data_IF_749651944831
#
_entry.id   IF_749651944831
#
_cell.length_a   1.000
_cell.length_b   1.000
_cell.length_c   1.000
_cell.angle_alpha   90.00
_cell.angle_beta   90.00
_cell.angle_gamma   90.00
#
_symmetry.space_group_name_H-M   'P 1'
#
loop_
_entity.id
_entity.type
_entity.pdbx_description
1 polymer ?
#
# COMPACT_ATOMS: atom_id res chain seq x y z
N UNK A 1 46.58 -36.59 30.68
CA UNK A 1 47.85 -36.47 31.14
C UNK A 1 47.86 -35.17 31.26
N UNK A 2 47.29 -34.22 32.32
CA UNK A 2 47.82 -32.94 32.64
C UNK A 2 47.60 -31.78 31.21
N UNK A 3 47.38 -30.52 31.96
CA UNK A 3 46.67 -29.38 33.44
C UNK A 3 46.07 -28.20 32.83
N UNK A 4 45.47 -28.15 33.61
CA UNK A 4 45.35 -26.68 34.50
C UNK A 4 45.93 -25.38 33.74
N UNK A 5 45.62 -24.28 33.73
CA UNK A 5 46.57 -22.88 33.94
C UNK A 5 44.86 -21.98 34.18
N UNK A 6 44.17 -21.35 35.36
CA UNK A 6 43.51 -20.58 35.44
C UNK A 6 44.16 -19.36 35.84
N UNK A 7 44.12 -17.60 35.42
CA UNK A 7 44.58 -16.90 36.05
C UNK A 7 43.02 -15.60 36.45
N UNK A 8 43.15 -15.57 37.31
CA UNK A 8 42.03 -14.17 37.63
C UNK A 8 42.93 -13.06 37.85
N UNK A 9 42.39 -11.99 37.65
CA UNK A 9 42.32 -10.59 37.92
C UNK A 9 41.59 -9.63 37.11
N UNK A 10 40.83 -9.79 38.10
CA UNK A 10 40.96 -8.49 39.08
C UNK A 10 40.24 -6.78 38.83
N UNK A 11 38.67 -6.24 39.48
CA UNK A 11 38.19 -4.76 39.61
C UNK A 11 39.36 -3.86 39.25
N UNK A 12 38.65 -3.00 38.95
CA UNK A 12 38.67 -1.14 39.43
C UNK A 12 37.23 -0.65 39.20
N UNK A 13 36.71 0.02 40.42
CA UNK A 13 36.10 0.67 40.17
C UNK A 13 36.42 2.23 40.71
N UNK A 14 35.66 3.17 39.67
CA UNK A 14 36.66 4.51 40.13
C UNK A 14 34.69 5.64 39.56
N UNK A 15 34.44 5.66 40.83
CA UNK A 15 33.30 6.43 41.08
C UNK A 15 33.59 8.28 41.22
N UNK A 16 33.03 9.72 40.52
CA UNK A 16 32.73 10.52 40.71
C UNK A 16 32.31 11.31 39.69
N UNK A 17 31.59 12.15 39.68
CA UNK A 17 30.75 13.14 40.86
C UNK A 17 30.01 14.18 40.56
N UNK A 18 28.85 14.67 40.69
CA UNK A 18 27.79 15.34 40.90
C UNK A 18 28.42 16.75 40.46
N UNK A 19 27.75 17.57 39.49
CA UNK A 19 27.50 18.90 39.12
C UNK A 19 26.22 19.43 38.84
N UNK A 20 25.31 19.74 40.09
CA UNK A 20 24.12 20.82 39.69
C UNK A 20 24.51 22.13 39.26
N UNK A 21 23.78 22.96 38.16
CA UNK A 21 23.72 23.95 38.12
C UNK A 21 22.45 24.21 37.38
N UNK A 22 21.55 25.46 38.64
CA UNK A 22 20.02 25.56 38.30
C UNK A 22 20.73 26.76 38.13
N UNK A 23 19.89 27.29 37.55
CA UNK A 23 19.53 29.83 36.78
C UNK A 23 18.60 29.86 36.03
N UNK A 24 17.25 29.10 36.52
CA UNK A 24 16.06 30.38 36.47
C UNK A 24 15.69 31.69 35.19
N UNK A 25 14.79 31.59 35.32
CA UNK A 25 13.76 33.04 35.14
C UNK A 25 13.67 33.81 34.12
N UNK A 26 12.90 33.61 33.47
CA UNK A 26 12.58 35.34 31.92
C UNK A 26 10.99 35.02 31.40
N UNK A 27 10.01 35.35 32.02
CA UNK A 27 9.02 35.20 31.48
C UNK A 27 8.52 37.05 31.14
N UNK A 28 7.90 36.85 29.85
CA UNK A 28 7.43 38.09 29.55
C UNK A 28 6.32 37.45 27.93
N UNK A 29 5.29 37.13 28.24
CA UNK A 29 4.93 38.34 27.34
C UNK A 29 4.11 38.03 25.82
N UNK A 30 2.87 37.67 25.94
CA UNK A 30 1.89 37.56 24.49
C UNK A 30 1.87 39.06 23.69
N UNK A 31 1.57 39.42 22.59
CA UNK A 31 -0.35 39.19 22.74
C UNK A 31 -0.40 38.13 21.25
N UNK A 32 -1.76 37.64 21.65
CA UNK A 32 -2.49 37.36 20.51
C UNK A 32 -2.16 38.55 18.80
N UNK A 33 -2.32 37.74 17.87
CA UNK A 33 -3.31 38.43 16.82
C UNK A 33 -3.61 37.17 15.51
N UNK A 34 -4.77 37.18 15.84
CA UNK A 34 -5.73 36.60 15.16
C UNK A 34 -5.96 37.29 13.60
N UNK A 35 -5.14 36.41 12.69
CA UNK A 35 -5.73 36.50 11.02
C UNK A 35 -5.81 35.61 10.35
N UNK A 36 -7.54 35.48 10.49
CA UNK A 36 -8.14 34.41 9.47
C UNK A 36 -7.90 34.89 8.14
N UNK A 37 -6.59 34.22 8.14
CA UNK A 37 -6.61 34.17 6.49
C UNK A 37 -7.09 32.67 6.06
N UNK A 38 -8.31 32.53 4.84
CA UNK A 38 -8.60 31.65 4.45
C UNK A 38 -7.23 31.08 3.25
N UNK A 39 -6.07 30.70 3.57
CA UNK A 39 -5.62 29.95 2.55
C UNK A 39 -6.21 28.54 2.24
N UNK A 40 -6.82 28.28 1.30
CA UNK A 40 -6.70 26.91 0.65
C UNK A 40 -5.20 25.99 0.88
N UNK A 41 -5.37 25.65 1.69
CA UNK A 41 -4.17 24.87 2.43
C UNK A 41 -5.10 23.77 1.72
N UNK A 42 -3.31 23.31 0.49
CA UNK A 42 -3.39 21.93 0.52
C UNK A 42 -2.83 21.38 1.78
N UNK A 43 -3.76 20.37 2.79
CA UNK A 43 -3.39 19.46 3.69
C UNK A 43 -2.30 18.89 3.70
N UNK A 44 -1.33 19.15 3.79
CA UNK A 44 0.08 19.14 3.68
C UNK A 44 0.07 17.50 3.91
N UNK A 45 0.96 16.75 3.20
CA UNK A 45 0.90 15.02 3.25
C UNK A 45 1.68 14.91 4.61
N UNK A 46 1.42 14.89 5.99
CA UNK A 46 2.58 14.84 6.93
C UNK A 46 2.63 13.62 7.26
N UNK A 47 2.83 12.27 6.55
CA UNK A 47 3.01 11.33 6.75
C UNK A 47 4.35 11.18 6.49
N UNK A 48 5.00 10.92 7.58
CA UNK A 48 6.88 10.05 7.95
C UNK A 48 6.90 9.03 6.55
N UNK A 49 6.26 8.41 6.27
CA UNK A 49 6.21 6.82 5.81
C UNK A 49 5.82 7.10 4.28
N UNK A 50 5.21 8.33 3.94
CA UNK A 50 5.28 8.70 2.13
C UNK A 50 6.88 8.99 1.53
N UNK A 51 6.68 8.44 1.06
CA UNK A 51 7.67 8.56 -0.28
C UNK A 51 7.58 10.21 -1.07
N UNK A 52 8.09 10.98 -0.47
CA UNK A 52 8.11 12.44 -1.56
C UNK A 52 8.77 12.73 -2.72
N UNK A 53 9.41 11.51 -3.41
CA UNK A 53 9.71 11.02 -4.04
C UNK A 53 11.09 11.44 -4.44
N UNK A 54 12.07 11.26 -5.23
CA UNK A 54 13.51 11.84 -5.21
C UNK A 54 13.68 12.22 -7.12
N UNK A 55 14.45 13.09 -6.74
CA UNK A 55 14.60 13.89 -7.83
C UNK A 55 15.65 13.48 -8.99
N UNK A 56 15.41 13.15 -10.03
CA UNK A 56 16.51 12.46 -10.65
C UNK A 56 17.56 13.87 -12.12
N UNK A 57 17.40 14.74 -11.49
CA UNK A 57 17.83 16.07 -12.25
C UNK A 57 16.98 16.18 -14.01
N UNK A 58 16.17 15.53 -14.45
CA UNK A 58 16.23 15.83 -15.68
C UNK A 58 17.01 15.20 -16.35
N UNK A 59 17.63 13.82 -16.18
CA UNK A 59 17.77 13.49 -17.38
C UNK A 59 17.52 12.51 -18.58
N UNK A 60 17.65 12.22 -19.41
CA UNK A 60 16.74 11.56 -20.50
C UNK A 60 16.60 10.31 -20.13
N UNK A 61 15.37 10.43 -20.32
CA UNK A 61 14.92 8.71 -19.91
C UNK A 61 15.12 7.92 -20.76
N UNK A 62 15.44 6.63 -20.61
CA UNK A 62 16.21 5.41 -21.56
C UNK A 62 14.87 4.76 -22.56
N UNK A 63 14.69 5.13 -23.80
CA UNK A 63 14.11 4.46 -24.49
C UNK A 63 13.53 3.15 -24.22
N UNK A 64 12.38 2.62 -24.17
CA UNK A 64 11.29 1.82 -23.71
C UNK A 64 10.32 1.23 -25.16
N UNK A 65 10.83 0.42 -26.05
CA UNK A 65 10.38 -0.74 -27.19
C UNK A 65 9.57 -2.00 -26.96
N UNK A 66 8.64 -2.00 -26.50
CA UNK A 66 7.77 -3.26 -26.01
C UNK A 66 6.74 -3.05 -26.75
N UNK A 67 5.59 -4.16 -26.73
CA UNK A 67 4.52 -4.20 -26.96
C UNK A 67 3.56 -3.78 -25.71
N UNK A 68 2.10 -3.34 -26.39
CA UNK A 68 1.44 -3.22 -24.93
C UNK A 68 0.59 -4.47 -24.56
N UNK A 69 -0.59 -4.41 -24.33
CA UNK A 69 -1.91 -5.10 -23.42
C UNK A 69 -2.60 -5.83 -24.50
N UNK A 70 -2.47 -5.03 -26.01
CA UNK A 70 -3.38 -4.91 -27.50
C UNK A 70 -2.51 -5.75 -28.39
N UNK A 71 -0.91 -5.97 -28.11
CA UNK A 71 0.00 -6.89 -29.21
C UNK A 71 0.52 -5.58 -29.79
N UNK A 72 0.19 -4.16 -29.48
CA UNK A 72 0.54 -2.83 -30.67
C UNK A 72 1.95 -2.37 -30.30
N UNK A 73 3.00 -2.50 -30.86
CA UNK A 73 4.35 -1.51 -30.43
C UNK A 73 4.22 -0.52 -30.03
N UNK A 74 4.92 -0.28 -28.65
CA UNK A 74 5.08 0.90 -28.24
C UNK A 74 6.24 1.33 -28.22
N UNK A 75 6.48 2.45 -27.67
CA UNK A 75 7.89 3.51 -27.76
C UNK A 75 7.45 4.66 -27.06
N UNK A 76 8.83 4.46 -25.59
CA UNK A 76 8.08 5.92 -24.74
C UNK A 76 8.15 7.12 -25.54
N UNK A 77 9.06 7.24 -26.75
CA UNK A 77 9.01 8.27 -27.46
C UNK A 77 8.07 8.68 -27.94
N UNK A 78 6.80 7.96 -27.83
CA UNK A 78 5.77 8.20 -29.04
C UNK A 78 4.64 8.93 -28.00
N UNK A 79 4.75 8.94 -26.33
CA UNK A 79 4.42 10.23 -25.59
C UNK A 79 5.34 11.71 -25.17
N UNK A 80 5.36 11.73 -26.44
CA UNK A 80 6.17 13.05 -26.25
C UNK A 80 4.89 14.36 -26.00
N UNK A 81 5.45 15.50 -25.28
CA UNK A 81 4.12 16.21 -25.22
C UNK A 81 3.26 16.35 -24.16
N UNK A 82 3.65 14.66 -23.51
CA UNK A 82 2.95 14.42 -22.56
C UNK A 82 3.68 14.25 -21.33
N UNK A 83 3.36 14.20 -19.96
CA UNK A 83 4.26 13.53 -18.75
C UNK A 83 3.35 12.54 -18.87
N UNK A 84 4.53 11.42 -18.23
CA UNK A 84 4.53 10.36 -18.02
C UNK A 84 4.73 9.88 -16.66
N UNK A 85 3.67 8.41 -16.32
CA UNK A 85 3.93 7.87 -14.79
C UNK A 85 4.01 6.35 -14.90
N UNK A 86 4.85 6.40 -15.14
CA UNK A 86 5.89 4.80 -15.74
C UNK A 86 6.28 4.17 -14.23
N UNK A 87 5.28 2.85 -13.96
CA UNK A 87 5.57 1.66 -12.94
C UNK A 87 5.59 0.82 -13.46
N UNK A 88 7.10 -0.27 -12.87
CA UNK A 88 7.40 -1.59 -12.78
C UNK A 88 6.54 -2.19 -12.15
N UNK A 89 5.36 -3.20 -12.68
CA UNK A 89 4.69 -4.00 -12.24
C UNK A 89 4.76 -5.33 -13.13
N UNK A 90 4.48 -6.47 -11.37
CA UNK A 90 4.80 -7.64 -11.90
C UNK A 90 2.80 -8.01 -12.38
N UNK A 91 2.95 -8.28 -13.46
CA UNK A 91 1.31 -8.84 -14.19
C UNK A 91 0.59 -9.93 -13.25
N UNK A 92 1.04 -10.79 -12.41
CA UNK A 92 0.49 -11.64 -11.88
C UNK A 92 0.57 -11.28 -10.13
N UNK A 93 1.20 -9.97 -9.55
CA UNK A 93 1.09 -9.36 -8.34
C UNK A 93 -0.36 -8.92 -8.10
N UNK A 94 -1.20 -9.71 -6.51
CA UNK A 94 -1.74 -9.48 -6.08
C UNK A 94 -2.11 -8.87 -5.00
N UNK A 95 -1.01 -8.18 -4.58
CA UNK A 95 -0.83 -7.45 -3.24
C UNK A 95 -0.76 -5.73 -3.34
N UNK A 96 0.81 -5.85 -4.00
CA UNK A 96 1.43 -4.11 -3.69
C UNK A 96 1.10 -3.53 -5.03
N UNK A 97 0.99 -4.44 -6.15
CA UNK A 97 0.99 -3.63 -7.51
C UNK A 97 -0.11 -3.18 -8.08
N UNK A 98 -1.28 -3.73 -7.58
CA UNK A 98 -2.65 -3.41 -7.51
C UNK A 98 -2.74 -2.11 -6.62
N UNK A 99 -2.05 -1.46 -5.59
CA UNK A 99 -2.15 -0.49 -5.09
C UNK A 99 -1.01 0.40 -6.16
N UNK A 100 -0.27 0.75 -6.16
CA UNK A 100 0.55 1.51 -7.66
C UNK A 100 -0.23 1.22 -8.42
N UNK A 101 -1.07 0.57 -9.16
CA UNK A 101 -2.30 0.91 -10.40
C UNK A 101 -3.12 2.13 -9.87
N UNK A 102 -3.75 1.55 -8.77
CA UNK A 102 -4.83 2.53 -8.09
C UNK A 102 -4.60 4.09 -8.27
N UNK A 103 -3.15 4.32 -7.27
CA UNK A 103 -2.35 5.51 -7.08
C UNK A 103 -2.35 6.18 -8.35
N UNK A 104 -1.76 5.47 -9.48
CA UNK A 104 -1.78 6.18 -10.95
C UNK A 104 -2.78 6.64 -11.34
N UNK A 105 -3.83 5.63 -11.52
CA UNK A 105 -5.56 6.45 -11.56
C UNK A 105 -6.24 7.41 -10.95
N UNK A 106 -5.85 7.47 -9.35
CA UNK A 106 -6.01 8.55 -8.48
C UNK A 106 -5.56 9.85 -9.07
N UNK A 107 -3.88 9.59 -9.26
CA UNK A 107 -3.49 10.63 -9.52
C UNK A 107 -3.56 11.49 -10.94
N UNK A 108 -4.31 10.41 -12.16
CA UNK A 108 -5.17 11.18 -13.07
C UNK A 108 -6.39 11.73 -12.88
N UNK A 109 -7.32 10.95 -12.24
CA UNK A 109 -8.49 11.47 -11.85
C UNK A 109 -8.53 13.20 -11.22
N UNK A 110 -7.56 13.44 -10.21
CA UNK A 110 -6.92 14.47 -9.41
C UNK A 110 -7.12 15.44 -10.59
N UNK A 111 -6.32 15.30 -11.45
CA UNK A 111 -6.06 16.25 -12.75
C UNK A 111 -7.19 16.73 -13.23
N UNK A 112 -8.30 15.88 -13.39
CA UNK A 112 -9.09 15.90 -13.95
C UNK A 112 -9.56 16.75 -15.30
N UNK A 113 -9.43 17.53 -15.94
CA UNK A 113 -9.21 17.78 -17.69
C UNK A 113 -7.63 17.82 -17.93
N UNK A 114 -7.42 18.21 -17.11
CA UNK A 114 -5.28 18.08 -17.70
C UNK A 114 -4.54 16.51 -17.61
N UNK A 115 -5.67 15.65 -17.10
CA UNK A 115 -5.33 14.23 -17.19
C UNK A 115 -4.90 13.67 -18.56
N UNK A 116 -5.21 14.30 -19.39
CA UNK A 116 -5.32 13.63 -20.37
C UNK A 116 -4.07 13.98 -21.31
N UNK A 117 -3.33 15.18 -20.61
CA UNK A 117 -2.20 15.50 -20.96
C UNK A 117 -0.94 14.56 -20.03
N UNK A 118 -1.49 13.59 -19.77
CA UNK A 118 -0.72 12.36 -18.78
C UNK A 118 -0.80 10.98 -19.16
N UNK A 119 0.14 10.69 -19.80
CA UNK A 119 0.04 8.89 -20.02
C UNK A 119 0.31 8.28 -18.68
N UNK A 120 -0.77 6.93 -18.46
CA UNK A 120 0.02 5.79 -17.93
C UNK A 120 0.52 5.40 -18.23
N UNK A 121 1.83 4.53 -17.50
CA UNK A 121 2.61 2.99 -18.13
C UNK A 121 2.38 2.12 -16.95
N UNK A 122 2.78 1.09 -17.84
CA UNK A 122 3.04 -0.51 -16.34
C UNK A 122 4.39 -0.76 -17.82
N UNK A 123 5.65 -1.49 -16.64
CA UNK A 123 6.15 -1.92 -17.60
C UNK A 123 6.30 -3.73 -16.83
N UNK A 124 6.05 -4.29 -17.34
CA UNK A 124 5.88 -5.79 -16.98
C UNK A 124 7.40 -6.35 -16.28
N UNK A 125 6.79 -6.59 -14.69
CA UNK A 125 8.28 -6.97 -13.97
C UNK A 125 8.57 -8.46 -13.34
N UNK A 126 7.22 -9.31 -14.57
CA UNK A 126 7.04 -11.05 -14.17
C UNK A 126 7.81 -11.34 -15.07
N UNK A 127 8.90 -12.00 -15.09
CA UNK A 127 9.93 -12.86 -15.43
C UNK A 127 9.52 -14.34 -16.26
N UNK A 128 8.08 -14.92 -15.41
CA UNK A 128 7.26 -15.86 -16.03
C UNK A 128 6.17 -15.23 -16.76
N UNK A 129 5.29 -14.48 -16.69
CA UNK A 129 3.90 -14.16 -16.79
C UNK A 129 4.18 -12.95 -18.10
N UNK A 130 5.04 -12.95 -19.44
CA UNK A 130 5.67 -11.75 -20.26
C UNK A 130 4.94 -11.96 -21.33
N UNK A 131 3.33 -12.65 -21.36
CA UNK A 131 2.64 -12.55 -22.48
C UNK A 131 1.86 -11.36 -22.85
N UNK A 132 1.32 -11.01 -23.69
CA UNK A 132 0.27 -10.23 -24.29
C UNK A 132 -1.06 -10.06 -23.19
N UNK A 133 -1.59 -12.04 -23.52
CA UNK A 133 -2.65 -12.00 -22.11
C UNK A 133 -2.91 -11.92 -21.19
N UNK A 134 -1.05 -11.70 -20.25
CA UNK A 134 -1.05 -11.62 -18.83
C UNK A 134 -1.25 -10.30 -18.67
N UNK A 135 -0.40 -9.33 -19.30
CA UNK A 135 -0.85 -7.68 -19.26
C UNK A 135 -2.08 -7.30 -19.46
N UNK A 136 -3.27 -8.08 -20.64
CA UNK A 136 -4.47 -7.96 -20.58
C UNK A 136 -5.06 -8.46 -19.52
N UNK A 137 -4.43 -9.58 -18.86
CA UNK A 137 -5.38 -10.12 -17.69
C UNK A 137 -5.13 -9.25 -16.41
N UNK A 138 -4.23 -8.87 -15.79
CA UNK A 138 -4.17 -7.64 -14.97
C UNK A 138 -4.78 -6.70 -14.96
N UNK A 139 -4.58 -5.76 -16.59
CA UNK A 139 -5.53 -4.79 -17.07
C UNK A 139 -6.61 -4.83 -16.53
N UNK A 140 -7.56 -5.68 -16.83
CA UNK A 140 -8.68 -6.34 -16.60
C UNK A 140 -9.04 -6.45 -15.34
N UNK A 141 -8.34 -7.19 -14.34
CA UNK A 141 -8.97 -7.23 -13.20
C UNK A 141 -8.70 -5.90 -12.33
N UNK A 142 -7.73 -4.57 -12.81
CA UNK A 142 -7.45 -3.78 -11.75
C UNK A 142 -8.07 -2.51 -13.08
N UNK A 143 -9.35 -2.87 -13.91
CA UNK A 143 -9.98 -1.97 -14.98
C UNK A 143 -9.29 -0.48 -15.37
N UNK A 144 -7.74 -1.08 -15.74
CA UNK A 144 -7.01 -0.50 -16.60
C UNK A 144 -6.85 -0.78 -18.30
N UNK A 145 -7.92 -1.18 -18.73
CA UNK A 145 -7.43 -1.74 -20.07
C UNK A 145 -7.76 -0.94 -20.77
N UNK A 146 -8.48 0.60 -20.80
CA UNK A 146 -8.18 1.87 -21.46
C UNK A 146 -7.68 3.11 -20.92
N UNK A 147 -6.89 2.71 -19.75
CA UNK A 147 -6.65 3.86 -19.19
C UNK A 147 -5.30 4.15 -19.11
N UNK A 148 -4.43 2.63 -18.85
CA UNK A 148 -2.83 2.99 -19.76
C UNK A 148 -2.37 1.93 -20.69
N UNK A 149 -1.38 2.37 -20.97
CA UNK A 149 -0.30 1.50 -21.47
C UNK A 149 0.50 0.49 -20.57
N UNK A 150 0.18 -1.05 -20.72
CA UNK A 150 0.62 -2.22 -19.75
C UNK A 150 1.86 -2.99 -20.68
N UNK A 151 2.99 -2.54 -20.97
CA UNK A 151 4.30 -2.63 -21.83
C UNK A 151 4.79 -4.07 -21.00
N UNK A 152 4.73 -4.57 -22.47
CA UNK A 152 5.21 -6.64 -22.13
C UNK A 152 6.20 -6.56 -23.35
N UNK A 153 6.83 -8.19 -23.28
CA UNK A 153 7.90 -8.36 -24.39
C UNK A 153 8.89 -9.69 -24.30
N UNK A 154 9.87 -9.93 -25.04
CA UNK A 154 10.57 -10.81 -24.71
C UNK A 154 11.16 -10.76 -23.13
N UNK A 155 11.66 -11.88 -22.47
CA UNK A 155 12.34 -11.45 -21.50
C UNK A 155 13.45 -10.66 -21.78
N UNK A 156 14.16 -11.16 -22.97
CA UNK A 156 15.36 -10.22 -23.20
C UNK A 156 14.62 -8.07 -23.45
N UNK A 157 14.21 -8.13 -24.11
CA UNK A 157 13.60 -6.85 -24.24
C UNK A 157 13.11 -6.54 -22.92
N UNK A 158 12.42 -7.33 -22.11
CA UNK A 158 12.25 -6.53 -20.71
C UNK A 158 13.23 -6.66 -19.74
N UNK A 159 14.33 -7.66 -20.00
CA UNK A 159 15.69 -7.34 -19.22
C UNK A 159 16.51 -6.54 -19.86
N UNK A 160 16.13 -5.87 -21.15
CA UNK A 160 17.09 -4.70 -21.35
C UNK A 160 16.52 -3.47 -20.89
N UNK A 161 15.03 -3.34 -20.84
CA UNK A 161 14.62 -2.49 -19.42
C UNK A 161 14.45 -2.45 -18.12
N UNK A 162 14.95 -3.03 -18.06
CA UNK A 162 14.83 -3.21 -16.43
C UNK A 162 16.29 -3.06 -15.89
N UNK A 163 17.60 -3.37 -16.67
CA UNK A 163 18.81 -2.76 -16.39
C UNK A 163 18.68 -1.18 -16.88
N UNK A 164 18.07 -0.86 -18.04
CA UNK A 164 17.95 0.48 -18.10
C UNK A 164 17.39 1.37 -17.15
N UNK A 165 16.45 1.23 -16.68
CA UNK A 165 15.50 1.74 -15.33
C UNK A 165 15.99 1.45 -13.78
N UNK A 166 17.21 0.53 -13.64
CA UNK A 166 18.06 -0.08 -12.42
C UNK A 166 16.78 -0.98 -11.78
N UNK A 167 15.85 -1.40 -12.46
CA UNK A 167 15.31 -2.09 -11.47
C UNK A 167 15.86 -3.70 -11.72
N UNK A 168 15.63 -4.00 -10.49
CA UNK A 168 16.21 -5.39 -9.45
C UNK A 168 14.63 -6.44 -9.97
N UNK A 169 15.11 -7.83 -10.58
CA UNK A 169 13.52 -8.89 -10.71
C UNK A 169 14.74 -9.87 -10.18
N UNK A 170 14.49 -10.60 -9.21
CA UNK A 170 14.86 -11.81 -8.37
C UNK A 170 13.17 -12.87 -8.43
N UNK A 171 13.41 -13.88 -8.60
CA UNK A 171 12.39 -15.08 -7.71
C UNK A 171 13.06 -15.76 -6.82
N UNK A 172 12.06 -15.08 -5.43
CA UNK A 172 12.08 -15.79 -4.30
C UNK A 172 11.22 -16.39 -3.58
N UNK A 173 11.95 -17.70 -2.91
CA UNK A 173 10.41 -18.52 -3.02
C UNK A 173 9.76 -18.43 -3.86
N UNK A 174 9.59 -19.13 -5.00
CA UNK A 174 8.54 -18.97 -5.76
C UNK A 174 7.60 -17.44 -6.00
N UNK A 175 8.18 -16.42 -5.66
CA UNK A 175 7.19 -15.29 -5.45
C UNK A 175 8.90 -14.31 -6.28
N UNK A 176 7.80 -13.18 -7.12
CA UNK A 176 8.41 -12.23 -7.92
C UNK A 176 8.95 -11.09 -7.16
N UNK A 177 9.97 -10.95 -6.75
CA UNK A 177 10.18 -9.37 -5.96
C UNK A 177 11.59 -8.64 -7.02
N UNK A 178 10.97 -7.62 -7.09
CA UNK A 178 11.30 -6.15 -7.89
C UNK A 178 11.17 -5.25 -7.15
N UNK A 179 12.46 -4.14 -7.52
CA UNK A 179 12.17 -2.98 -7.27
C UNK A 179 11.26 -2.07 -7.38
N UNK A 180 10.49 -1.82 -6.40
CA UNK A 180 9.03 -1.16 -6.74
C UNK A 180 9.10 0.01 -7.19
N UNK A 181 9.83 0.32 -8.46
CA UNK A 181 9.92 1.71 -8.92
C UNK A 181 8.89 2.28 -9.63
N UNK A 182 8.70 4.08 -9.68
CA UNK A 182 7.67 4.58 -10.56
C UNK A 182 8.24 5.86 -10.55
N UNK A 183 8.30 6.14 -11.98
CA UNK A 183 9.09 7.11 -12.18
C UNK A 183 8.38 8.44 -13.08
N UNK A 184 8.24 9.69 -12.92
CA UNK A 184 7.68 10.62 -13.09
C UNK A 184 8.35 11.61 -14.35
N UNK A 185 8.16 11.40 -15.59
CA UNK A 185 8.67 11.72 -16.90
C UNK A 185 7.99 13.10 -17.40
N UNK A 186 8.89 14.18 -17.89
CA UNK A 186 8.62 15.53 -18.37
C UNK A 186 8.21 15.27 -19.96
N UNK A 187 7.04 16.01 -20.55
CA UNK A 187 6.57 16.10 -22.05
C UNK A 187 8.32 16.21 -22.83
N UNK A 188 9.42 16.31 -22.21
CA UNK A 188 10.72 16.39 -23.37
C UNK A 188 11.35 14.61 -22.94
N UNK A 189 10.34 13.92 -22.04
CA UNK A 189 10.72 12.70 -21.57
C UNK A 189 12.47 12.76 -21.10
N UNK A 190 12.20 13.46 -20.31
CA UNK A 190 13.21 13.78 -19.06
C UNK A 190 12.82 13.18 -17.78
N UNK A 191 13.24 12.51 -17.13
CA UNK A 191 12.98 11.91 -15.64
C UNK A 191 13.20 12.90 -14.78
N UNK A 192 11.73 13.38 -13.69
CA UNK A 192 11.82 14.24 -12.95
C UNK A 192 12.28 13.61 -11.62
N UNK A 193 11.24 12.58 -11.44
CA UNK A 193 11.45 11.56 -9.90
C UNK A 193 11.69 10.57 -10.14
N UNK A 194 11.97 9.81 -9.12
CA UNK A 194 11.69 8.22 -9.11
C UNK A 194 10.74 8.27 -7.34
N UNK A 195 9.99 7.39 -7.10
CA UNK A 195 9.45 6.78 -6.09
C UNK A 195 9.64 5.46 -6.07
N UNK A 196 10.77 4.75 -4.71
CA UNK A 196 10.70 3.93 -4.72
C UNK A 196 9.64 2.91 -3.16
N UNK A 197 8.49 3.46 -3.69
CA UNK A 197 7.96 2.95 -2.64
C UNK A 197 7.61 1.51 -2.26
N UNK A 198 8.08 1.05 -1.00
CA UNK A 198 7.57 -0.12 -0.15
C UNK A 198 6.04 0.73 0.08
N UNK A 199 5.34 0.28 -0.78
CA UNK A 199 4.01 0.93 -1.12
C UNK A 199 2.93 0.13 0.58
N UNK A 200 3.48 -0.66 1.23
CA UNK A 200 2.70 -1.42 2.34
C UNK A 200 2.55 -0.49 3.19
N UNK A 201 2.75 1.04 3.58
CA UNK A 201 2.55 1.71 4.55
C UNK A 201 2.16 3.01 4.15
N UNK A 202 1.56 3.33 2.99
CA UNK A 202 0.76 4.61 2.07
C UNK A 202 -0.44 4.57 1.93
N UNK A 203 -1.53 5.37 2.30
CA UNK A 203 -2.38 5.40 1.80
C UNK A 203 -2.42 5.82 0.31
N UNK A 204 -2.88 5.03 -0.62
CA UNK A 204 -3.29 5.28 -1.84
C UNK A 204 -3.97 6.25 -2.20
N UNK A 205 -4.62 7.03 -1.26
CA UNK A 205 -4.89 8.80 -1.76
C UNK A 205 -3.80 9.46 -1.07
N UNK A 206 -3.06 9.36 -0.72
CA UNK A 206 -1.57 9.98 -0.05
C UNK A 206 -0.36 10.22 -1.49
N UNK A 207 -0.10 8.89 -2.03
CA UNK A 207 0.38 8.43 -3.43
C UNK A 207 -0.54 9.07 -4.15
N UNK A 208 -1.19 8.42 -4.73
CA UNK A 208 -2.30 9.45 -5.45
C UNK A 208 -2.30 10.69 -5.70
N UNK A 209 -2.01 11.64 -4.49
CA UNK A 209 -2.19 12.95 -4.43
C UNK A 209 -0.96 13.70 -4.68
N UNK A 210 0.35 12.72 -3.99
CA UNK A 210 1.86 12.83 -4.57
C UNK A 210 1.92 12.88 -5.97
N UNK A 211 1.53 12.10 -6.45
CA UNK A 211 1.67 11.41 -7.93
C UNK A 211 0.94 13.44 -8.98
N UNK A 212 0.00 13.13 -8.70
CA UNK A 212 -1.23 14.13 -9.26
C UNK A 212 -0.13 15.82 -9.01
N UNK A 213 0.18 15.73 -7.57
CA UNK A 213 0.95 16.84 -7.47
C UNK A 213 2.39 17.01 -8.43
N UNK A 214 2.99 16.24 -8.60
CA UNK A 214 3.96 16.12 -9.51
C UNK A 214 3.85 16.20 -10.38
N UNK A 215 2.88 15.20 -11.02
CA UNK A 215 2.36 15.66 -12.67
C UNK A 215 1.64 16.99 -13.01
N UNK A 216 1.02 17.56 -12.06
CA UNK A 216 0.88 18.78 -11.98
C UNK A 216 1.66 20.30 -12.46
N UNK A 217 2.97 20.09 -11.54
CA UNK A 217 4.13 20.94 -11.93
C UNK A 217 4.73 20.78 -13.04
N UNK A 218 4.59 19.60 -13.68
CA UNK A 218 4.79 19.73 -15.22
C UNK A 218 4.46 20.20 -16.42
N UNK A 219 2.91 20.09 -15.49
CA UNK A 219 2.18 20.82 -17.16
C UNK A 219 1.89 22.10 -17.41
N UNK A 220 1.67 22.73 -18.25
CA UNK A 220 1.72 24.20 -18.53
C UNK A 220 0.36 24.69 -17.52
N UNK A 221 0.57 26.00 -16.96
CA UNK A 221 -0.18 26.38 -16.33
C UNK A 221 -0.26 26.00 -14.99
N UNK A 222 0.57 24.59 -14.66
CA UNK A 222 0.16 23.97 -13.12
C UNK A 222 -1.07 23.93 -12.60
N UNK A 223 -1.82 22.88 -13.26
CA UNK A 223 -3.37 22.61 -13.57
C UNK A 223 -3.46 22.17 -11.60
N UNK A 224 -4.34 22.95 -11.36
CA UNK A 224 -4.88 23.13 -9.63
C UNK A 224 -5.58 21.31 -9.44
N UNK A 225 -5.57 20.83 -8.62
CA UNK A 225 -5.82 19.23 -8.45
C UNK A 225 -7.31 19.34 -7.82
N UNK A 226 -8.25 18.44 -8.35
CA UNK A 226 -9.98 18.20 -8.37
C UNK A 226 -10.32 17.62 -7.04
N UNK A 227 -11.42 17.75 -6.70
CA UNK A 227 -11.72 16.61 -5.41
C UNK A 227 -11.52 15.20 -5.86
N UNK A 228 -11.20 14.70 -4.78
CA UNK A 228 -11.31 12.80 -4.97
C UNK A 228 -12.77 12.36 -5.08
N UNK A 229 -12.18 11.56 -5.81
CA UNK A 229 -13.90 10.52 -5.91
C UNK A 229 -13.52 9.41 -5.90
N UNK A 230 -14.26 8.26 -4.74
CA UNK A 230 -13.94 7.04 -4.36
C UNK A 230 -13.85 6.42 -6.15
N UNK A 231 -13.06 5.55 -6.32
CA UNK A 231 -12.65 4.68 -7.20
C UNK A 231 -13.30 3.55 -7.12
N UNK A 232 -14.57 3.03 -8.05
CA UNK A 232 -14.94 2.00 -7.52
C UNK A 232 -14.40 0.65 -7.96
N UNK A 233 -13.68 -0.40 -7.19
CA UNK A 233 -12.94 -1.39 -7.87
C UNK A 233 -14.00 -2.13 -8.48
N UNK A 234 -13.38 -2.49 -9.78
CA UNK A 234 -13.65 -3.37 -10.68
C UNK A 234 -13.38 -4.42 -10.52
N UNK A 235 -14.86 -5.95 -10.44
CA UNK A 235 -14.27 -6.90 -10.11
C UNK A 235 -14.62 -7.65 -9.02
N UNK A 236 -14.31 -6.99 -8.14
CA UNK A 236 -14.69 -7.23 -6.01
C UNK A 236 -16.18 -7.96 -6.12
N UNK A 237 -16.44 -8.52 -4.96
CA UNK A 237 -17.57 -8.49 -4.50
C UNK A 237 -17.89 -7.07 -3.83
N UNK A 238 -19.26 -7.14 -3.95
CA UNK A 238 -20.12 -5.97 -3.20
C UNK A 238 -19.82 -6.36 -1.76
N UNK A 239 -19.81 -5.13 -1.16
CA UNK A 239 -19.50 -5.06 0.47
C UNK A 239 -21.27 -5.51 0.84
N UNK A 240 -22.20 -5.67 0.07
CA UNK A 240 -23.85 -5.69 0.18
C UNK A 240 -23.61 -7.13 -0.26
N UNK A 241 -22.55 -7.75 -0.23
CA UNK A 241 -23.26 -9.23 -0.98
C UNK A 241 -23.13 -10.46 0.53
N UNK A 242 -23.50 -11.27 0.44
CA UNK A 242 -23.54 -12.40 1.24
C UNK A 242 -22.67 -13.32 0.52
N UNK A 243 -21.84 -13.56 1.54
CA UNK A 243 -20.12 -14.51 1.52
C UNK A 243 -19.96 -15.65 2.29
N UNK A 244 -19.52 -16.37 1.81
CA UNK A 244 -19.09 -17.68 3.15
C UNK A 244 -17.73 -18.20 2.83
N UNK A 245 -16.77 -17.56 3.54
CA UNK A 245 -15.09 -17.82 3.31
C UNK A 245 -14.76 -18.95 4.34
N UNK A 246 -13.90 -19.89 3.78
CA UNK A 246 -13.01 -20.80 4.62
C UNK A 246 -12.78 -20.06 6.03
N UNK A 247 -12.95 -20.97 7.09
CA UNK A 247 -12.28 -20.54 8.27
C UNK A 247 -11.28 -21.00 8.25
N UNK A 248 -10.76 -20.56 9.52
CA UNK A 248 -9.08 -20.62 9.89
C UNK A 248 -8.92 -21.52 11.77
N UNK A 249 -8.82 -22.03 12.14
CA UNK A 249 -8.00 -23.36 11.26
C UNK A 249 -9.13 -24.12 10.69
N UNK A 250 -10.44 -24.09 10.65
CA UNK A 250 -11.62 -24.56 9.77
C UNK A 250 -12.98 -24.35 9.89
N UNK A 251 -13.96 -24.85 9.34
CA UNK A 251 -15.22 -23.98 9.40
C UNK A 251 -15.12 -23.06 8.26
N UNK A 252 -16.42 -21.92 8.53
CA UNK A 252 -16.83 -21.31 7.57
C UNK A 252 -17.47 -20.38 8.22
N UNK A 253 -17.00 -18.95 7.79
CA UNK A 253 -17.21 -17.44 8.11
C UNK A 253 -18.11 -16.59 7.35
N UNK A 254 -19.02 -16.64 7.68
CA UNK A 254 -20.24 -15.70 6.92
C UNK A 254 -19.98 -14.11 7.10
N UNK A 255 -19.91 -13.59 5.72
CA UNK A 255 -20.09 -11.91 5.86
C UNK A 255 -20.92 -11.35 4.93
N UNK A 256 -21.32 -10.22 5.37
CA UNK A 256 -22.88 -9.75 4.48
C UNK A 256 -23.33 -8.67 5.51
N UNK A 257 -24.50 -8.25 4.50
CA UNK A 257 -25.86 -7.94 5.68
C UNK A 257 -26.34 -8.85 6.96
N UNK A 258 -26.64 -8.21 7.76
CA UNK A 258 -27.53 -8.92 9.02
C UNK A 258 -26.82 -7.70 10.27
N UNK A 259 -25.55 -8.04 11.17
CA UNK A 259 -24.91 -7.33 11.87
C UNK A 259 -23.74 -6.26 11.47
N UNK A 260 -23.97 -5.54 11.76
CA UNK A 260 -22.69 -4.44 12.21
C UNK A 260 -21.14 -5.52 12.12
N UNK A 261 -20.36 -5.19 11.44
CA UNK A 261 -18.73 -5.82 11.44
C UNK A 261 -17.53 -4.79 11.62
N UNK A 262 -17.00 -5.35 12.03
CA UNK A 262 -15.82 -4.81 11.87
C UNK A 262 -14.49 -5.86 11.07
N UNK A 263 -13.92 -5.66 9.69
CA UNK A 263 -13.72 -6.37 9.25
C UNK A 263 -11.91 -5.92 9.39
N UNK A 264 -11.16 -6.79 9.51
CA UNK A 264 -9.70 -6.57 9.59
C UNK A 264 -8.98 -7.38 7.88
N UNK A 265 -8.50 -6.83 7.13
CA UNK A 265 -7.69 -7.72 6.43
C UNK A 265 -6.40 -7.53 6.71
N UNK A 266 -5.83 -8.85 6.81
CA UNK A 266 -4.18 -8.82 6.61
C UNK A 266 -3.73 -10.21 5.87
N UNK A 267 -2.43 -9.98 6.06
CA UNK A 267 -1.40 -11.00 5.03
C UNK A 267 -0.37 -11.91 5.77
N UNK A 268 0.20 -12.15 6.07
CA UNK A 268 1.15 -13.29 6.90
C UNK A 268 2.51 -12.46 6.67
N UNK A 269 2.60 -12.08 5.42
CA UNK A 269 4.05 -11.63 5.13
C UNK A 269 4.21 -10.28 5.81
N UNK A 270 3.09 -9.31 5.77
CA UNK A 270 3.23 -8.17 7.04
C UNK A 270 4.39 -8.21 8.29
N UNK A 271 4.03 -9.91 8.63
CA UNK A 271 4.63 -9.90 9.91
C UNK A 271 6.79 -9.69 9.65
N UNK A 272 6.90 -9.64 8.64
CA UNK A 272 8.71 -9.42 8.16
C UNK A 272 8.55 -7.77 8.26
N UNK A 273 7.79 -7.21 8.66
CA UNK A 273 7.88 -5.28 8.43
C UNK A 273 7.02 -4.81 9.42
N UNK A 274 6.25 -5.97 10.41
CA UNK A 274 5.95 -5.40 11.69
C UNK A 274 5.48 -6.51 12.53
N UNK A 275 5.14 -5.93 14.02
CA UNK A 275 4.63 -7.02 14.92
C UNK A 275 3.38 -7.54 14.64
N UNK A 276 2.79 -7.98 13.40
CA UNK A 276 1.51 -8.93 13.12
C UNK A 276 0.79 -9.79 14.35
N UNK A 277 2.09 -10.46 14.71
CA UNK A 277 1.40 -11.32 15.90
C UNK A 277 1.01 -10.54 17.18
N UNK A 278 1.47 -9.75 17.98
CA UNK A 278 1.08 -8.88 18.51
C UNK A 278 0.21 -7.95 18.25
N UNK A 279 -0.25 -7.36 16.91
CA UNK A 279 -1.65 -6.89 16.39
C UNK A 279 -2.56 -8.20 16.74
N UNK A 280 -2.60 -9.12 15.98
CA UNK A 280 -3.87 -9.84 16.15
C UNK A 280 -4.02 -10.52 17.20
N UNK A 281 -2.72 -10.88 18.76
CA UNK A 281 -3.65 -11.08 19.71
C UNK A 281 -3.71 -9.70 20.27
N UNK A 282 -3.64 -8.35 20.06
CA UNK A 282 -4.27 -7.37 21.00
C UNK A 282 -5.91 -7.14 20.52
N UNK A 283 -6.29 -7.55 19.23
CA UNK A 283 -7.46 -7.59 18.88
C UNK A 283 -8.33 -8.80 19.69
N UNK A 284 -7.76 -9.48 20.64
CA UNK A 284 -8.66 -9.63 21.51
C UNK A 284 -8.96 -9.43 22.43
N UNK A 285 -8.81 -8.09 23.17
CA UNK A 285 -9.11 -7.02 23.72
C UNK A 285 -10.60 -6.53 22.92
N UNK A 286 -10.37 -5.64 22.03
CA UNK A 286 -11.60 -5.45 21.27
C UNK A 286 -12.79 -6.40 21.00
N UNK A 287 -12.52 -7.95 20.34
CA UNK A 287 -13.55 -8.79 20.19
C UNK A 287 -13.89 -9.18 21.57
N UNK A 288 -13.64 -9.27 22.65
CA UNK A 288 -14.22 -9.18 24.03
C UNK A 288 -15.10 -8.19 24.28
N UNK A 289 -14.59 -7.20 24.27
CA UNK A 289 -15.31 -6.04 24.22
C UNK A 289 -16.78 -5.63 23.37
N UNK A 290 -16.62 -6.52 22.70
CA UNK A 290 -17.69 -6.46 21.21
C UNK A 290 -18.65 -7.77 21.80
N UNK A 291 -18.77 -8.64 22.33
CA UNK A 291 -19.05 -9.69 22.88
C UNK A 291 -20.20 -9.39 23.85
N UNK A 292 -19.72 -7.99 24.38
CA UNK A 292 -21.12 -7.49 25.72
C UNK A 292 -22.15 -6.82 24.63
N UNK A 293 -22.09 -6.53 23.33
CA UNK A 293 -23.43 -5.83 22.38
C UNK A 293 -22.73 -4.17 22.72
N UNK A 294 -22.05 -3.75 23.09
CA UNK A 294 -21.58 -2.59 23.06
C UNK A 294 -20.54 -1.74 21.42
N UNK A 295 -19.88 -2.92 20.72
CA UNK A 295 -19.39 -3.11 19.73
C UNK A 295 -19.86 -4.16 18.44
N UNK A 296 -19.55 -3.84 17.06
CA UNK A 296 -19.76 -4.55 16.14
C UNK A 296 -18.43 -5.52 15.95
N UNK A 297 -18.99 -6.91 15.77
CA UNK A 297 -18.36 -7.80 16.00
C UNK A 297 -17.25 -7.91 15.14
N UNK A 298 -15.93 -8.57 15.24
CA UNK A 298 -14.49 -8.57 14.57
C UNK A 298 -14.34 -9.67 14.09
N UNK A 299 -14.15 -9.49 12.82
CA UNK A 299 -13.58 -11.02 11.89
C UNK A 299 -12.52 -10.22 11.40
N UNK A 300 -11.50 -10.97 11.48
CA UNK A 300 -9.89 -11.16 10.81
C UNK A 300 -10.33 -11.81 9.15
N UNK A 301 -9.95 -11.36 7.98
CA UNK A 301 -10.07 -12.09 7.03
C UNK A 301 -8.17 -11.79 6.52
N UNK A 302 -7.98 -12.98 6.19
CA UNK A 302 -6.33 -13.00 5.50
C UNK A 302 -6.77 -13.13 3.52
N UNK A 303 -6.15 -12.35 3.27
CA UNK A 303 -5.83 -12.50 1.98
C UNK A 303 -4.77 -13.43 1.15
N UNK A 304 -6.03 -14.41 1.61
CA UNK A 304 -5.15 -15.41 0.41
C UNK A 304 -4.31 -15.53 -0.66
N UNK A 305 -4.80 -14.73 -1.49
CA UNK A 305 -4.12 -14.36 -2.72
C UNK A 305 -2.97 -14.05 -2.91
N UNK A 306 -2.24 -13.45 -1.59
CA UNK A 306 -1.11 -12.20 -0.95
C UNK A 306 -0.13 -13.22 0.09
N UNK A 307 -0.56 -14.23 -0.25
CA UNK A 307 -0.14 -15.49 0.70
C UNK A 307 0.82 -16.65 -0.01
N UNK A 308 2.24 -17.01 0.16
CA UNK A 308 2.97 -17.33 -0.15
C UNK A 308 2.55 -18.52 -0.47
N UNK A 309 1.54 -19.38 0.38
CA UNK A 309 0.98 -20.54 -0.44
C UNK A 309 -0.43 -21.02 0.65
N UNK A 310 -1.66 -21.81 -0.14
CA UNK A 310 -2.60 -21.72 0.58
C UNK A 310 -3.07 -22.29 2.25
N UNK A 311 -1.64 -22.56 2.37
CA UNK A 311 -1.79 -22.90 4.52
C UNK A 311 -0.80 -22.08 5.02
N UNK A 312 -0.02 -20.74 4.51
CA UNK A 312 0.19 -19.74 5.26
C UNK A 312 -0.53 -19.44 6.61
N UNK A 313 -1.63 -18.91 6.29
CA UNK A 313 -2.28 -17.76 7.12
C UNK A 313 -2.35 -18.83 8.78
N UNK A 314 -3.05 -20.43 8.39
CA UNK A 314 -2.90 -21.51 9.19
C UNK A 314 -1.70 -22.02 9.88
N UNK A 315 -0.85 -21.96 9.39
CA UNK A 315 0.14 -22.60 9.81
C UNK A 315 0.68 -21.07 10.80
N UNK A 316 1.08 -19.91 10.43
CA UNK A 316 1.16 -18.19 11.30
C UNK A 316 0.36 -18.46 12.22
N UNK A 317 -1.23 -18.88 12.15
CA UNK A 317 -1.95 -18.08 13.60
C UNK A 317 -1.63 -19.52 14.47
N UNK A 318 -1.04 -21.12 14.31
CA UNK A 318 -0.70 -21.93 14.74
C UNK A 318 -0.06 -21.27 15.36
N UNK A 319 1.26 -20.65 15.15
CA UNK A 319 2.62 -20.28 15.10
C UNK A 319 2.62 -19.27 16.41
N UNK A 320 1.18 -18.50 16.46
CA UNK A 320 0.95 -17.48 17.68
C UNK A 320 1.12 -17.99 19.31
N UNK A 321 0.81 -19.49 19.55
CA UNK A 321 1.08 -20.19 21.04
C UNK A 321 -0.15 -19.58 22.02
N UNK A 322 -1.34 -18.74 21.18
CA UNK A 322 -2.47 -17.59 21.92
C UNK A 322 -3.58 -18.54 21.30
N UNK A 323 -4.50 -18.68 21.20
CA UNK A 323 -6.32 -18.56 20.71
C UNK A 323 -6.54 -17.11 20.20
N UNK A 324 -7.01 -16.78 19.03
CA UNK A 324 -7.91 -15.71 18.69
C UNK A 324 -9.20 -16.09 19.29
N UNK A 325 -9.71 -14.58 19.71
CA UNK A 325 -10.89 -14.28 20.46
C UNK A 325 -12.13 -14.26 19.24
N UNK A 326 -11.67 -13.92 17.77
CA UNK A 326 -12.54 -13.61 16.98
C UNK A 326 -12.50 -14.52 15.80
N UNK A 327 -13.14 -15.03 14.91
CA UNK A 327 -13.37 -15.55 13.76
C UNK A 327 -12.41 -14.98 12.53
N UNK A 328 -11.35 -16.20 12.16
CA UNK A 328 -10.52 -15.61 11.00
C UNK A 328 -10.90 -16.62 9.57
N UNK A 329 -10.80 -15.82 8.64
CA UNK A 329 -11.24 -16.59 7.28
C UNK A 329 -10.40 -16.05 6.47
N UNK A 330 -10.70 -16.62 4.73
CA UNK A 330 -8.82 -16.81 3.84
C UNK A 330 -10.30 -16.44 2.96
N UNK A 331 -10.02 -15.49 2.27
CA UNK A 331 -10.02 -14.63 0.78
C UNK A 331 -9.07 -15.64 -0.16
N UNK A 332 -9.48 -16.50 -0.50
CA UNK A 332 -8.37 -17.71 -1.51
C UNK A 332 -8.94 -17.17 -2.84
N UNK A 333 -9.70 -16.18 -2.93
CA UNK A 333 -9.79 -15.10 -4.68
C UNK A 333 -9.58 -13.63 -4.63
N UNK A 334 -9.16 -13.10 -3.50
CA UNK A 334 -8.88 -11.59 -3.50
C UNK A 334 -10.41 -10.78 -3.39
N UNK A 335 -10.82 -11.63 -4.17
CA UNK A 335 -12.20 -10.60 -4.77
C UNK A 335 -12.74 -9.73 -3.40
N UNK A 336 -13.22 -10.34 -2.24
CA UNK A 336 -13.29 -9.58 -0.97
C UNK A 336 -12.72 -8.52 -0.76
N UNK A 337 -11.64 -9.00 -0.50
CA UNK A 337 -10.36 -7.55 -0.30
C UNK A 337 -10.45 -6.53 -1.72
N UNK A 338 -10.69 -7.06 -2.99
CA UNK A 338 -11.07 -6.02 -4.21
C UNK A 338 -12.39 -4.77 -3.98
N UNK A 339 -13.27 -5.87 -3.36
CA UNK A 339 -15.06 -5.22 -3.10
C UNK A 339 -14.86 -4.41 -2.05
N UNK A 340 -14.14 -4.30 -1.12
CA UNK A 340 -14.00 -3.74 0.33
C UNK A 340 -12.66 -2.50 -0.09
N UNK A 341 -12.00 -2.91 -1.80
CA UNK A 341 -10.99 -1.81 -1.77
C UNK A 341 -10.10 -1.49 -0.32
N UNK A 342 -9.59 -2.71 -0.15
CA UNK A 342 -8.09 -3.26 0.37
C UNK A 342 -7.22 -2.13 -0.54
N UNK A 343 -6.18 -1.90 0.39
CA UNK A 343 -4.98 -1.54 -0.41
C UNK A 343 -3.73 -1.74 0.30
N UNK A 344 -3.97 -1.71 1.63
CA UNK A 344 -2.71 -2.33 2.09
C UNK A 344 -2.73 -3.51 3.50
N UNK A 345 -2.16 -3.81 4.55
CA UNK A 345 -2.39 -4.14 5.33
C UNK A 345 -1.54 -4.30 6.18
N UNK A 346 -2.30 -3.76 7.68
CA UNK A 346 -3.47 -4.29 8.05
C UNK A 346 -4.56 -3.48 7.52
N UNK A 347 -5.68 -3.89 6.81
CA UNK A 347 -6.99 -2.61 6.75
C UNK A 347 -7.57 -3.28 7.14
N UNK A 348 -8.50 -2.13 8.39
CA UNK A 348 -9.76 -2.06 8.70
C UNK A 348 -10.41 -1.40 8.00
N UNK A 349 -11.87 -2.06 7.89
CA UNK A 349 -13.48 -1.95 7.51
C UNK A 349 -14.54 -1.87 8.12
N UNK A 350 -15.46 -1.37 8.59
CA UNK A 350 -16.29 -1.43 9.55
C UNK A 350 -17.82 -0.95 8.40
N UNK A 351 -18.65 -2.31 8.99
CA UNK A 351 -19.95 -2.54 7.58
C UNK A 351 -21.04 -1.74 8.62
N UNK A 352 -21.83 -1.29 8.16
CA UNK A 352 -23.20 -1.62 8.60
C UNK A 352 -23.82 -2.80 8.67
N UNK A 353 -24.76 -2.88 9.52
CA UNK A 353 -26.45 -4.10 9.45
C UNK A 353 -26.36 -4.27 7.95
N UNK A 354 -26.61 -3.01 6.86
CA UNK A 354 -27.48 -3.63 5.70
C UNK A 354 -25.90 -3.66 4.83
N UNK A 355 -24.99 -3.79 5.55
CA UNK A 355 -23.48 -4.37 4.81
C UNK A 355 -22.79 -3.13 3.96
N UNK A 356 -22.82 -2.05 3.96
CA UNK A 356 -22.55 -0.90 3.66
C UNK A 356 -21.36 -0.78 4.43
N UNK A 357 -20.38 -0.16 3.75
CA UNK A 357 -19.01 0.32 4.57
C UNK A 357 -19.12 1.90 4.25
N UNK A 358 -19.14 1.96 6.50
CA UNK A 358 -19.36 3.22 6.98
C UNK A 358 -18.06 4.00 7.40
N UNK A 359 -16.71 2.97 7.33
CA UNK A 359 -15.54 3.68 7.61
C UNK A 359 -14.16 2.69 6.85
N UNK A 360 -13.15 3.54 6.58
CA UNK A 360 -12.03 2.72 6.65
C UNK A 360 -10.90 2.90 7.25
N UNK A 361 -9.81 2.76 7.10
CA UNK A 361 -8.88 2.89 7.56
C UNK A 361 -7.42 1.95 7.21
N UNK A 362 -6.47 2.74 6.82
CA UNK A 362 -5.46 1.95 6.55
C UNK A 362 -4.35 2.16 7.69
N UNK A 363 -3.49 1.10 7.91
CA UNK A 363 -2.97 1.16 8.79
C UNK A 363 -2.84 0.14 9.95
N UNK A 364 -2.48 -0.21 11.00
CA UNK A 364 -2.72 -0.56 12.16
C UNK A 364 -3.03 0.41 13.55
N UNK A 365 -4.23 0.08 14.13
CA UNK A 365 -4.92 0.93 14.95
C UNK A 365 -4.64 0.38 16.15
N UNK A 366 -4.55 1.45 17.41
CA UNK A 366 -4.43 0.67 18.34
C UNK A 366 -6.55 0.01 19.19
N UNK A 367 -6.23 -0.62 20.16
CA UNK A 367 -7.55 -1.20 20.17
C UNK A 367 -8.41 0.03 20.69
N UNK A 368 -8.16 1.17 21.48
CA UNK A 368 -9.03 1.83 22.29
C UNK A 368 -9.18 3.01 20.65
N UNK A 369 -8.23 3.01 20.27
CA UNK A 369 -8.67 4.04 18.49
C UNK A 369 -9.89 3.30 17.62
N UNK A 370 -9.58 1.94 17.49
CA UNK A 370 -10.66 1.28 16.66
C UNK A 370 -12.08 1.24 17.41
N UNK A 371 -11.89 0.67 18.58
CA UNK A 371 -13.41 0.82 19.86
C UNK A 371 -13.95 2.50 19.62
N UNK A 372 -12.90 3.50 19.71
CA UNK A 372 -13.70 4.94 19.13
C UNK A 372 -14.00 4.93 17.97
N UNK A 373 -13.25 4.34 16.71
CA UNK A 373 -14.01 4.59 15.03
C UNK A 373 -15.30 3.59 15.04
N UNK A 374 -15.67 2.63 16.12
CA UNK A 374 -16.50 1.87 16.12
C UNK A 374 -17.69 1.97 16.46
N UNK A 375 -17.77 3.02 17.53
CA UNK A 375 -18.70 3.76 18.35
C UNK A 375 -19.35 4.74 17.54
N UNK A 376 -18.95 5.48 16.51
CA UNK A 376 -19.29 6.52 15.53
C UNK A 376 -19.91 6.46 14.26
N UNK A 377 -19.99 4.78 13.86
CA UNK A 377 -21.08 4.37 12.93
C UNK A 377 -21.77 3.19 13.05
#
# INVERSE_FOLDING_TARGET
>A
MKATSLVRGALLLAACGLALAACTSGAAGAPAADSAGRSGGTAGVNNPALDPGSSLGGVRAPDIRLQNQFGQPMALSQFRGKAVVLAFVDSECTNVCPLTTVSMLEARQLLGAAGSHVQLLGVDANPKATSVSDAMAYSRAHGMVNRWDFLTGSLSQLGAVWRAYHIAVQIQRGMIDHTPALYVIDQRGRERKIYLTQMAYTSIAQSGQVLAQEAASLLPGHPALGSRRSLAYIGGLAPTARVTLPGVPCGSVPLGPGQPRLVMFFATWVAETSDLSGQLLALNEYARAARHGRLPGLVAVDEGTAEPSPGAAAAYLKGLGKPLAYPVAVDTTGRLADGYGVQDQPWFVLLSAGGKIVWKHDGWLSVPALEAAARKA
#
